data_IF_395952498311
#
_entry.id   IF_395952498311
#
_cell.length_a   1.000
_cell.length_b   1.000
_cell.length_c   1.000
_cell.angle_alpha   90.00
_cell.angle_beta   90.00
_cell.angle_gamma   90.00
#
_symmetry.space_group_name_H-M   'P 1'
#
loop_
_entity.id
_entity.type
_entity.pdbx_description
1 polymer ?
#
# COMPACT_ATOMS: atom_id res chain seq x y z
N UNK A 1 -6.61 5.65 12.19
CA UNK A 1 -7.21 4.10 12.27
C UNK A 1 -5.40 3.30 12.62
N UNK A 2 -5.02 2.06 12.37
CA UNK A 2 -4.23 1.61 12.49
C UNK A 2 -4.53 0.49 11.45
N UNK A 3 -3.24 0.10 10.46
CA UNK A 3 -3.20 -1.27 9.63
C UNK A 3 -3.04 -2.34 10.56
N UNK A 4 -3.90 -3.38 9.76
CA UNK A 4 -3.17 -4.36 10.61
C UNK A 4 -2.68 -5.25 10.17
N UNK A 5 -1.48 -5.89 11.13
CA UNK A 5 -0.04 -5.85 11.71
C UNK A 5 -0.19 -7.65 10.50
N UNK A 6 -1.23 -8.02 10.13
CA UNK A 6 -0.74 -9.39 9.61
C UNK A 6 -1.47 -9.56 8.50
N UNK A 7 -1.90 -8.61 7.80
CA UNK A 7 -2.16 -8.16 6.06
C UNK A 7 -1.65 -9.28 5.31
N UNK A 8 -0.38 -9.80 5.54
CA UNK A 8 0.55 -10.02 4.81
C UNK A 8 0.27 -11.66 4.67
N UNK A 9 0.17 -12.19 5.88
CA UNK A 9 -0.88 -13.63 6.11
C UNK A 9 -1.59 -13.99 5.42
N UNK A 10 -3.24 -12.76 5.88
CA UNK A 10 -4.33 -13.08 5.48
C UNK A 10 -4.87 -12.41 4.33
N UNK A 11 -4.56 -12.03 3.42
CA UNK A 11 -4.79 -11.08 2.35
C UNK A 11 -3.99 -11.96 1.56
N UNK A 12 -4.72 -11.44 0.11
CA UNK A 12 -4.12 -12.05 -1.00
C UNK A 12 -3.42 -10.99 -1.86
N UNK A 13 -2.60 -11.63 -2.26
CA UNK A 13 -2.00 -10.09 -3.24
C UNK A 13 -2.80 -9.96 -4.56
N UNK A 14 -3.70 -9.03 -5.14
CA UNK A 14 -4.70 -8.70 -6.17
C UNK A 14 -4.16 -8.19 -7.25
N UNK A 15 -3.62 -6.90 -6.83
CA UNK A 15 -2.63 -6.22 -8.10
C UNK A 15 -1.23 -5.69 -7.92
N UNK A 16 -0.52 -5.19 -8.83
CA UNK A 16 0.59 -4.06 -8.59
C UNK A 16 0.52 -2.73 -8.94
N UNK A 17 0.42 -1.84 -7.81
CA UNK A 17 0.96 -0.21 -8.60
C UNK A 17 2.11 -0.11 -8.68
N UNK A 18 2.54 0.60 -9.83
CA UNK A 18 3.74 1.21 -9.95
C UNK A 18 5.25 0.46 -8.86
N UNK A 19 4.88 -1.11 -9.34
CA UNK A 19 6.08 -1.78 -8.79
C UNK A 19 6.14 -2.53 -7.51
N UNK A 20 4.69 -2.28 -6.53
CA UNK A 20 4.90 -2.58 -5.72
C UNK A 20 3.19 -3.58 -5.64
N UNK A 21 2.88 -4.52 -4.70
CA UNK A 21 2.47 -5.58 -4.56
C UNK A 21 0.87 -4.60 -4.08
N UNK A 22 -0.14 -4.91 -4.39
CA UNK A 22 -1.51 -4.64 -3.56
C UNK A 22 -2.14 -5.87 -2.95
N UNK A 23 -2.67 -5.61 -1.91
CA UNK A 23 -3.50 -6.92 -1.28
C UNK A 23 -4.73 -6.40 -1.07
N UNK A 24 -5.72 -7.02 -1.20
CA UNK A 24 -7.12 -7.43 -1.48
C UNK A 24 -7.90 -6.90 0.13
N UNK A 25 -8.88 -6.85 -0.56
CA UNK A 25 -9.80 -6.59 -1.45
C UNK A 25 -9.79 -5.58 -1.36
N UNK A 26 -9.62 -5.41 -3.24
CA UNK A 26 -10.35 -4.03 -4.01
C UNK A 26 -11.29 -4.06 -4.37
N UNK A 27 -11.92 -3.09 -4.06
CA UNK A 27 -13.58 -2.63 -4.77
C UNK A 27 -13.65 -1.02 -4.88
N UNK A 28 -13.34 -0.74 -6.16
CA UNK A 28 -13.20 1.02 -6.15
C UNK A 28 -14.41 1.40 -6.54
N UNK A 29 -14.60 2.54 -5.70
CA UNK A 29 -13.46 3.35 -5.01
C UNK A 29 -13.85 3.67 -3.44
N UNK A 30 -14.04 2.89 -3.25
CA UNK A 30 -14.73 2.22 -1.47
C UNK A 30 -13.76 1.62 -1.05
N UNK A 31 -13.07 0.85 -1.53
CA UNK A 31 -12.06 0.03 -0.58
C UNK A 31 -10.75 0.02 -2.00
N UNK A 32 -9.66 0.07 -1.78
CA UNK A 32 -8.29 0.33 -2.89
C UNK A 32 -7.16 -0.67 -1.83
N UNK A 33 -7.49 -1.63 -0.90
CA UNK A 33 -6.80 -2.46 -0.47
C UNK A 33 -5.41 -1.83 0.20
N UNK A 34 -3.98 -2.43 0.64
CA UNK A 34 -2.95 -2.24 0.88
C UNK A 34 -1.87 -2.18 -0.18
N UNK A 35 -1.54 -1.17 0.15
CA UNK A 35 -0.13 -1.01 -1.03
C UNK A 35 1.04 -1.24 -0.43
N UNK A 36 2.09 -1.94 -1.08
CA UNK A 36 3.05 -2.00 -0.69
C UNK A 36 3.45 -3.55 0.45
N UNK A 37 4.54 -3.79 0.52
CA UNK A 37 5.08 -4.99 1.59
C UNK A 37 5.74 -5.05 2.96
N UNK A 38 7.18 -4.07 2.37
CA UNK A 38 8.24 -3.29 3.83
C UNK A 38 7.52 -2.36 3.84
N UNK A 39 6.98 -1.32 2.98
CA UNK A 39 6.19 0.00 3.41
C UNK A 39 5.10 -0.21 3.06
N UNK A 40 4.17 -1.00 3.68
CA UNK A 40 2.66 -0.55 3.18
C UNK A 40 1.76 0.41 3.88
N UNK A 41 0.91 0.78 3.32
CA UNK A 41 0.06 1.65 3.51
C UNK A 41 -1.28 1.19 3.07
N UNK A 42 -2.32 1.08 4.16
CA UNK A 42 -3.98 0.95 3.97
C UNK A 42 -4.76 2.02 3.16
N UNK A 43 -4.81 2.21 2.26
CA UNK A 43 -5.49 3.29 1.23
C UNK A 43 -7.03 3.07 1.96
N UNK A 44 -7.83 2.30 2.29
CA UNK A 44 -8.70 2.04 2.95
C UNK A 44 -8.94 2.88 4.03
N UNK A 45 -8.16 3.17 5.05
CA UNK A 45 -7.68 4.04 6.40
C UNK A 45 -6.92 5.23 6.21
N UNK A 46 -6.26 5.42 5.40
CA UNK A 46 -4.94 6.49 4.99
C UNK A 46 -6.58 7.72 4.56
N UNK A 47 -5.90 8.99 5.44
CA UNK A 47 -6.79 10.12 5.03
C UNK A 47 -6.34 11.03 4.68
N UNK A 48 -4.79 10.85 4.15
CA UNK A 48 -4.17 11.93 3.33
C UNK A 48 -3.65 13.33 4.55
N UNK A 49 -3.27 12.90 5.53
CA UNK A 49 -2.95 13.40 6.84
C UNK A 49 -1.54 14.06 6.44
N UNK A 50 -0.32 13.00 5.69
CA UNK A 50 0.54 13.81 4.94
C UNK A 50 1.82 13.42 6.20
N UNK A 51 2.14 13.18 7.41
CA UNK A 51 2.91 13.41 7.90
C UNK A 51 4.05 11.95 7.36
N UNK A 52 3.71 10.89 6.72
CA UNK A 52 4.56 10.07 6.37
C UNK A 52 5.16 10.78 5.41
N UNK A 53 4.70 11.46 4.35
CA UNK A 53 5.42 12.15 3.38
C UNK A 53 6.68 13.31 3.74
N UNK A 54 6.30 14.14 4.95
CA UNK A 54 6.72 15.02 5.69
C UNK A 54 7.90 14.84 6.57
N UNK A 55 7.70 13.55 7.38
CA UNK A 55 8.84 13.03 8.17
C UNK A 55 9.54 11.78 7.88
N UNK A 56 8.98 11.47 6.47
CA UNK A 56 10.24 10.54 5.85
C UNK A 56 11.32 10.63 5.21
N UNK A 57 12.61 10.81 5.45
CA UNK A 57 14.02 11.37 5.24
C UNK A 57 14.58 10.83 4.00
N UNK A 58 13.96 10.07 3.27
CA UNK A 58 14.25 9.87 2.11
C UNK A 58 13.03 9.31 1.23
N UNK A 59 12.06 10.36 1.18
CA UNK A 59 11.05 10.55 0.21
C UNK A 59 10.55 8.83 -0.44
N UNK A 60 9.84 8.31 0.12
CA UNK A 60 8.97 6.54 0.28
C UNK A 60 7.77 6.48 -0.76
N UNK A 61 6.87 8.03 0.22
CA UNK A 61 5.84 8.14 -0.64
C UNK A 61 5.35 9.26 -1.49
N UNK A 62 4.54 8.86 -2.37
CA UNK A 62 3.84 9.50 -3.33
C UNK A 62 2.73 10.40 -3.32
N UNK A 63 2.08 11.26 -3.74
CA UNK A 63 0.51 11.33 -3.77
C UNK A 63 0.12 10.54 -4.72
N UNK A 64 -1.07 9.81 -4.67
CA UNK A 64 -1.80 9.28 -6.12
C UNK A 64 -3.13 10.16 -5.57
N UNK A 65 -3.56 10.10 -6.90
CA UNK A 65 -5.41 10.88 -6.73
C UNK A 65 -6.15 9.60 -6.58
N UNK A 66 -7.32 9.88 -5.52
CA UNK A 66 -8.12 8.03 -5.69
C UNK A 66 -9.40 9.20 -5.47
N UNK A 67 -10.02 9.31 -6.81
CA UNK A 67 -11.18 10.51 -7.03
C UNK A 67 -12.00 9.21 -6.34
N UNK A 68 -13.33 10.10 -5.50
CA UNK A 68 -14.60 9.23 -4.83
C UNK A 68 -14.45 8.24 -3.73
N UNK A 69 -13.13 8.41 -3.56
CA UNK A 69 -12.65 7.13 -1.83
C UNK A 69 -13.18 8.25 -0.74
N UNK A 70 -14.22 7.52 0.21
CA UNK A 70 -14.62 7.72 1.60
C UNK A 70 -13.66 8.56 2.27
N UNK A 71 -12.47 8.27 2.61
CA UNK A 71 -11.97 8.70 2.92
C UNK A 71 -10.90 9.94 3.05
N UNK A 72 -10.17 10.02 1.83
CA UNK A 72 -10.04 11.13 1.30
C UNK A 72 -9.63 10.40 -0.32
N UNK A 73 -9.39 11.78 -1.00
CA UNK A 73 -9.52 12.24 -2.68
C UNK A 73 -7.77 11.63 -3.36
N UNK A 74 -7.27 11.34 -2.22
CA UNK A 74 -5.61 11.07 -2.69
C UNK A 74 -5.02 10.60 -1.18
N UNK A 75 -3.78 9.94 -1.88
CA UNK A 75 -3.21 8.39 -0.84
C UNK A 75 -1.80 8.74 -1.03
N UNK A 76 -1.39 8.52 0.37
CA UNK A 76 -0.04 8.11 0.21
C UNK A 76 0.37 6.79 -0.18
N UNK A 77 1.37 7.21 -1.42
CA UNK A 77 1.61 5.65 -2.41
C UNK A 77 3.09 5.39 -2.09
N UNK A 78 3.31 4.46 -1.32
CA UNK A 78 4.68 4.04 -1.00
C UNK A 78 5.52 3.22 -2.51
N UNK A 79 5.35 4.75 -3.45
CA UNK A 79 6.25 4.31 -4.46
C UNK A 79 7.53 4.40 -4.90
N UNK A 80 8.10 4.46 -4.01
CA UNK A 80 10.18 4.63 -3.53
C UNK A 80 10.00 2.93 -2.88
N UNK A 81 9.32 2.49 -2.33
CA UNK A 81 10.01 1.24 -1.51
C UNK A 81 10.78 0.18 -1.91
N UNK A 82 11.30 -0.31 -0.95
CA UNK A 82 12.82 -1.09 -1.97
C UNK A 82 12.13 -2.38 -2.07
N UNK A 83 12.46 -2.62 -3.61
CA UNK A 83 11.99 -3.83 -4.07
C UNK A 83 11.89 -5.12 -3.32
N UNK A 84 10.73 -6.14 -3.13
CA UNK A 84 11.12 -7.52 -2.99
C UNK A 84 11.83 -7.76 -4.10
N UNK A 85 12.94 -8.67 -3.64
CA UNK A 85 13.46 -9.09 -5.19
C UNK A 85 12.87 -10.73 -5.05
N UNK A 86 11.25 -10.75 -5.32
CA UNK A 86 10.32 -11.92 -5.67
C UNK A 86 11.25 -13.11 -6.18
N UNK A 87 12.19 -13.03 -6.62
CA UNK A 87 12.96 -14.49 -6.90
C UNK A 87 13.53 -14.81 -6.18
N UNK A 88 14.22 -14.21 -4.94
CA UNK A 88 15.11 -14.84 -3.69
C UNK A 88 14.35 -15.11 -2.95
N UNK A 89 13.00 -14.28 -2.68
CA UNK A 89 12.20 -15.46 -1.24
C UNK A 89 11.08 -16.45 -2.02
N UNK A 90 11.05 -16.99 -3.23
CA UNK A 90 10.28 -18.14 -4.05
C UNK A 90 10.59 -19.19 -3.87
N UNK A 91 11.74 -19.45 -2.96
CA UNK A 91 11.87 -20.91 -2.76
C UNK A 91 11.55 -21.37 -1.45
N UNK A 92 9.97 -21.30 -1.60
CA UNK A 92 9.33 -21.56 0.26
C UNK A 92 8.02 -21.72 0.49
N UNK A 93 7.50 -21.06 -0.16
CA UNK A 93 5.64 -21.60 0.00
C UNK A 93 5.48 -22.56 -1.17
N UNK A 94 5.10 -23.77 -0.68
CA UNK A 94 4.58 -25.34 -1.49
C UNK A 94 3.18 -24.97 -1.16
#
# INVERSE_FOLDING_TARGET
MAIDTQFEDNREIVDEHDGHDVWGPVEEPERLGIHGTHVAVDFDICIADGACLEDCPVDVFEWVDTPDHPESEIKADPANEAPIDVDAGRTGRA
#
